data_IF_955119743193
#
_entry.id   IF_955119743193
#
_cell.length_a   1.000
_cell.length_b   1.000
_cell.length_c   1.000
_cell.angle_alpha   90.00
_cell.angle_beta   90.00
_cell.angle_gamma   90.00
#
_symmetry.space_group_name_H-M   'P 1'
#
loop_
_entity.id
_entity.type
_entity.pdbx_description
1 polymer ?
#
# COMPACT_ATOMS: atom_id res chain seq x y z
N UNK A 1 10.63 7.06 31.23
CA UNK A 1 10.82 6.61 30.05
C UNK A 1 9.25 6.55 29.63
N UNK A 2 8.50 7.45 28.58
CA UNK A 2 6.73 7.07 28.43
C UNK A 2 6.82 6.49 27.37
N UNK A 3 6.04 5.24 27.84
CA UNK A 3 5.27 4.27 26.89
C UNK A 3 4.91 4.38 25.76
N UNK A 4 5.05 4.05 24.71
CA UNK A 4 4.46 4.89 23.22
C UNK A 4 2.88 4.24 22.80
N UNK A 5 2.78 2.78 24.51
CA UNK A 5 1.57 2.21 24.23
C UNK A 5 0.62 2.68 25.80
N UNK A 6 0.23 3.57 26.06
CA UNK A 6 -0.82 3.28 27.42
C UNK A 6 -2.12 2.89 27.36
N UNK A 7 -2.49 1.38 27.33
CA UNK A 7 -3.55 0.75 26.96
C UNK A 7 -4.60 1.23 28.56
N UNK A 8 -5.04 2.04 28.36
CA UNK A 8 -6.31 3.08 28.90
C UNK A 8 -8.06 1.46 28.76
N UNK A 9 -8.79 1.48 29.87
CA UNK A 9 -9.74 0.28 29.16
C UNK A 9 -10.61 0.88 28.10
N UNK A 10 -10.89 -0.01 27.11
CA UNK A 10 -12.14 1.10 25.89
C UNK A 10 -12.85 1.91 26.09
N UNK A 11 -13.34 2.12 27.38
CA UNK A 11 -14.26 2.63 27.96
C UNK A 11 -14.07 4.28 29.03
N UNK A 12 -12.93 4.15 29.11
CA UNK A 12 -12.05 4.97 29.78
C UNK A 12 -12.10 6.46 28.44
N UNK A 13 -12.69 7.86 29.28
CA UNK A 13 -12.38 8.90 28.34
C UNK A 13 -10.75 9.00 27.95
N UNK A 14 -9.91 8.55 28.45
CA UNK A 14 -8.99 8.92 28.30
C UNK A 14 -8.02 8.13 27.87
N UNK A 15 -8.53 6.96 26.93
CA UNK A 15 -8.44 6.45 26.09
C UNK A 15 -7.70 6.60 24.64
N UNK A 16 -7.81 7.94 24.60
CA UNK A 16 -6.89 8.68 23.29
C UNK A 16 -5.71 8.87 23.04
N UNK A 17 -4.85 8.48 22.31
CA UNK A 17 -3.89 8.50 22.03
C UNK A 17 -3.51 9.53 21.42
N UNK A 18 -3.22 10.39 22.13
CA UNK A 18 -2.30 11.46 21.80
C UNK A 18 -0.85 11.44 21.09
N UNK A 19 -1.11 11.48 19.69
CA UNK A 19 0.37 11.21 18.98
C UNK A 19 0.86 12.48 18.77
N UNK A 20 1.99 13.08 19.37
CA UNK A 20 3.01 13.56 19.10
C UNK A 20 3.38 14.13 17.77
N UNK A 21 2.89 14.72 17.03
CA UNK A 21 3.40 15.11 15.70
C UNK A 21 4.21 16.27 15.30
N UNK A 22 5.74 16.42 15.21
CA UNK A 22 6.38 17.11 15.03
C UNK A 22 5.96 17.78 13.77
N UNK A 23 6.14 19.09 13.59
CA UNK A 23 5.83 19.79 12.09
C UNK A 23 6.27 19.01 10.77
N UNK A 24 7.35 18.60 10.98
CA UNK A 24 7.98 17.94 10.04
C UNK A 24 7.21 16.27 9.26
N UNK A 25 6.34 15.56 10.30
CA UNK A 25 5.92 14.91 10.21
C UNK A 25 4.34 15.01 9.48
N UNK A 26 3.94 15.96 10.37
CA UNK A 26 2.83 16.91 9.76
C UNK A 26 2.30 16.71 8.15
N UNK A 27 3.73 17.63 7.66
CA UNK A 27 4.02 18.19 6.43
C UNK A 27 4.01 17.24 5.42
N UNK A 28 4.26 15.62 5.49
CA UNK A 28 4.52 14.83 5.20
C UNK A 28 2.87 13.88 5.30
N UNK A 29 2.00 13.91 6.36
CA UNK A 29 0.56 13.46 5.90
C UNK A 29 -0.10 14.14 4.97
N UNK A 30 -1.14 13.53 4.24
CA UNK A 30 -2.02 13.31 2.98
C UNK A 30 -3.39 13.18 3.74
N UNK A 31 -4.43 13.69 3.29
CA UNK A 31 -5.85 13.77 4.20
C UNK A 31 -6.73 12.77 3.16
N UNK A 32 -6.50 12.86 1.61
CA UNK A 32 -7.44 11.85 0.94
C UNK A 32 -6.30 11.65 -0.29
N UNK A 33 -6.88 10.40 -0.92
CA UNK A 33 -6.26 9.53 -2.27
C UNK A 33 -5.96 10.74 -3.05
N UNK A 34 -6.58 11.95 -3.51
CA UNK A 34 -5.99 12.72 -4.38
C UNK A 34 -4.55 13.33 -4.04
N UNK A 35 -4.91 13.97 -2.81
CA UNK A 35 -3.57 14.76 -2.23
C UNK A 35 -1.88 13.64 -2.10
N UNK A 36 -2.74 12.21 -1.80
CA UNK A 36 -1.46 11.29 -2.18
C UNK A 36 -1.31 11.24 -3.43
N UNK A 37 -2.48 10.95 -4.48
CA UNK A 37 -1.56 10.44 -6.14
C UNK A 37 -0.78 12.24 -5.96
N UNK A 38 -0.95 13.15 -6.17
CA UNK A 38 -0.15 14.03 -6.17
C UNK A 38 1.13 14.31 -5.81
N UNK A 39 1.14 14.13 -4.74
CA UNK A 39 2.50 13.66 -3.93
C UNK A 39 3.25 12.70 -5.11
N UNK A 40 2.68 11.35 -5.19
CA UNK A 40 3.21 10.21 -5.71
C UNK A 40 3.45 10.81 -7.17
N UNK A 41 2.91 11.34 -7.77
CA UNK A 41 2.92 12.24 -9.06
C UNK A 41 4.15 12.87 -9.25
N UNK A 42 4.46 14.16 -7.89
CA UNK A 42 5.59 14.98 -7.70
C UNK A 42 6.85 13.96 -7.86
N UNK A 43 6.73 12.94 -7.11
CA UNK A 43 7.98 12.12 -6.91
C UNK A 43 8.53 11.72 -7.96
N UNK A 44 7.24 11.07 -9.06
CA UNK A 44 7.79 10.16 -9.95
C UNK A 44 7.96 11.33 -11.20
N UNK A 45 7.55 12.25 -11.28
CA UNK A 45 8.04 13.23 -12.28
C UNK A 45 9.51 14.29 -11.99
N UNK A 46 9.91 14.42 -10.32
CA UNK A 46 11.47 15.04 -10.02
C UNK A 46 12.40 13.47 -10.20
N UNK A 47 12.24 12.03 -10.27
CA UNK A 47 12.84 11.05 -10.92
C UNK A 47 13.03 11.01 -12.34
N UNK A 48 11.92 11.42 -13.00
CA UNK A 48 11.81 11.27 -14.40
C UNK A 48 12.75 12.77 -15.24
N UNK A 49 12.62 14.15 -14.21
CA UNK A 49 13.56 15.29 -15.00
C UNK A 49 14.49 15.28 -14.65
N UNK A 50 14.98 13.82 -14.28
CA UNK A 50 16.71 14.10 -13.46
C UNK A 50 17.26 12.78 -14.62
N UNK A 51 16.28 12.60 -16.35
CA UNK A 51 16.75 11.50 -17.24
C UNK A 51 16.70 10.21 -16.62
N UNK A 52 15.87 10.05 -15.31
CA UNK A 52 15.60 8.41 -15.23
C UNK A 52 14.68 8.03 -15.60
N UNK A 53 14.70 6.96 -16.13
CA UNK A 53 13.08 5.77 -15.99
C UNK A 53 12.86 5.14 -15.18
N UNK A 54 11.80 5.36 -14.71
CA UNK A 54 10.80 4.82 -13.21
C UNK A 54 10.26 4.26 -13.55
N UNK A 55 9.98 2.82 -12.84
CA UNK A 55 9.31 2.18 -12.79
C UNK A 55 8.97 2.19 -10.70
N UNK A 56 7.00 2.23 -10.90
CA UNK A 56 6.87 2.19 -9.69
C UNK A 56 6.13 1.67 -9.18
N UNK A 57 6.63 0.29 -8.08
CA UNK A 57 5.29 -0.49 -7.25
C UNK A 57 4.38 -0.05 -6.29
N UNK A 58 3.28 -0.48 -6.49
CA UNK A 58 2.69 0.01 -5.66
C UNK A 58 2.06 -1.27 -4.81
N UNK A 59 2.36 -1.52 -3.39
CA UNK A 59 1.80 -2.60 -2.87
C UNK A 59 1.16 -2.62 -1.42
N UNK A 60 0.79 -3.20 -0.77
CA UNK A 60 -0.06 -2.90 0.33
C UNK A 60 -0.99 -4.05 1.06
N UNK A 61 -2.15 -3.80 1.78
CA UNK A 61 -2.97 -4.92 2.41
C UNK A 61 -4.01 -5.30 1.14
N UNK A 62 -4.29 -6.72 0.97
CA UNK A 62 -4.84 -7.08 0.46
C UNK A 62 -6.19 -6.66 0.26
N UNK A 63 -7.08 -5.63 0.36
CA UNK A 63 -7.90 -5.22 -0.11
C UNK A 63 -8.07 -3.58 -0.34
N UNK A 64 -7.11 -3.58 -0.38
CA UNK A 64 -6.14 -1.68 -0.91
C UNK A 64 -6.78 -1.78 -2.35
N UNK A 65 -7.25 -0.80 -2.89
CA UNK A 65 -7.58 -0.44 -4.08
C UNK A 65 -6.73 -0.21 -5.01
N UNK A 66 -5.82 -0.85 -5.32
CA UNK A 66 -4.54 -0.75 -6.51
C UNK A 66 -4.77 0.07 -7.66
N UNK A 67 -5.81 -0.86 -8.21
CA UNK A 67 -5.96 -0.63 -9.52
C UNK A 67 -7.13 1.08 -9.54
N UNK A 68 -7.51 1.12 -8.59
CA UNK A 68 -7.80 2.83 -8.14
C UNK A 68 -7.00 3.92 -7.78
N UNK A 69 -6.25 3.63 -7.20
CA UNK A 69 -5.23 4.58 -6.70
C UNK A 69 -4.14 4.58 -7.50
N UNK A 70 -3.44 3.78 -8.32
CA UNK A 70 -2.35 3.99 -9.75
C UNK A 70 -3.18 4.35 -10.81
N UNK A 71 -4.62 4.15 -10.99
CA UNK A 71 -5.36 5.02 -12.60
C UNK A 71 -5.47 6.33 -11.70
N UNK A 72 -5.29 6.55 -10.35
CA UNK A 72 -5.27 8.62 -10.19
C UNK A 72 -4.26 8.47 -9.88
N UNK A 73 -3.11 7.91 -9.61
CA UNK A 73 -1.60 8.53 -9.91
C UNK A 73 -1.62 8.84 -11.12
N UNK A 74 -1.64 7.35 -12.11
CA UNK A 74 -1.62 7.88 -13.29
C UNK A 74 -2.07 9.03 -14.55
N UNK A 75 -3.77 9.24 -13.93
CA UNK A 75 -4.03 10.67 -14.11
C UNK A 75 -3.66 12.32 -13.97
N UNK A 76 -2.78 12.05 -12.62
CA UNK A 76 -2.38 13.23 -12.01
C UNK A 76 -1.19 13.16 -12.80
N UNK A 77 -0.43 12.47 -12.94
CA UNK A 77 0.98 12.56 -13.91
C UNK A 77 0.61 13.32 -15.51
N UNK A 78 -0.57 13.15 -15.82
CA UNK A 78 -0.96 13.30 -17.13
C UNK A 78 -1.28 15.21 -16.81
N UNK A 79 -2.31 15.14 -15.65
CA UNK A 79 -2.84 16.58 -15.62
C UNK A 79 -1.62 17.41 -14.89
N UNK A 80 -0.35 16.73 -14.46
CA UNK A 80 -0.10 18.08 -13.90
C UNK A 80 1.36 18.53 -13.93
N UNK A 81 1.75 17.04 -15.02
CA UNK A 81 2.99 17.28 -15.66
C UNK A 81 3.08 16.69 -16.77
N UNK A 82 1.83 16.00 -17.65
CA UNK A 82 1.91 15.68 -19.06
C UNK A 82 2.97 14.73 -19.10
N UNK A 83 2.79 13.34 -18.49
CA UNK A 83 3.29 12.41 -18.51
C UNK A 83 3.02 11.13 -18.39
N UNK A 84 3.08 10.68 -19.53
CA UNK A 84 2.44 9.29 -19.31
C UNK A 84 2.99 8.16 -18.84
N UNK A 85 2.14 7.58 -17.94
CA UNK A 85 2.50 6.49 -17.39
C UNK A 85 1.22 5.28 -17.77
N UNK A 86 1.89 4.12 -17.96
CA UNK A 86 1.64 2.43 -18.11
C UNK A 86 1.56 1.73 -17.01
N UNK A 87 -0.01 1.88 -16.93
CA UNK A 87 -0.46 0.68 -15.25
C UNK A 87 -0.24 -1.17 -15.62
N UNK A 88 0.57 -1.71 -15.27
CA UNK A 88 0.43 -3.18 -15.26
C UNK A 88 0.18 -3.27 -14.16
N UNK A 89 -0.92 -4.62 -13.97
CA UNK A 89 -1.78 -5.03 -13.11
C UNK A 89 -0.62 -6.46 -12.86
N UNK A 90 -0.14 -6.64 -11.90
CA UNK A 90 0.64 -7.79 -11.32
C UNK A 90 -0.40 -9.15 -11.46
N UNK A 91 -1.47 -9.18 -11.53
CA UNK A 91 -2.81 -9.78 -11.56
C UNK A 91 -2.71 -10.62 -13.44
N UNK A 92 -1.99 -9.36 -14.38
CA UNK A 92 -2.06 -10.50 -15.71
C UNK A 92 -1.34 -11.56 -15.82
N UNK A 93 -0.22 -11.68 -14.75
CA UNK A 93 1.34 -12.14 -15.30
C UNK A 93 0.88 -13.58 -13.87
N UNK A 94 0.10 -13.48 -13.06
CA UNK A 94 -0.39 -14.58 -12.55
C UNK A 94 -0.79 -16.37 -13.33
N UNK A 95 -0.63 -17.37 -12.97
CA UNK A 95 -1.34 -18.51 -13.14
C UNK A 95 -2.78 -18.48 -13.12
N UNK A 96 -3.56 -19.11 -13.82
CA UNK A 96 -4.69 -19.29 -13.40
C UNK A 96 -5.16 -20.05 -12.18
N UNK A 97 -5.99 -19.95 -11.04
CA UNK A 97 -6.09 -20.53 -10.11
C UNK A 97 -6.10 -22.11 -10.29
N UNK A 98 -6.30 -23.11 -11.38
CA UNK A 98 -6.18 -24.25 -11.08
C UNK A 98 -4.97 -24.44 -11.37
N UNK A 99 -4.31 -24.38 -12.13
CA UNK A 99 -2.68 -24.48 -12.85
C UNK A 99 -1.84 -23.77 -11.14
N UNK A 100 -2.38 -22.56 -10.72
CA UNK A 100 -1.45 -22.39 -9.19
C UNK A 100 -2.29 -23.18 -8.04
N UNK A 101 -2.78 -23.64 -7.77
CA UNK A 101 -3.55 -24.87 -6.97
C UNK A 101 -2.88 -25.95 -6.98
N UNK A 102 -2.25 -26.92 -8.99
CA UNK A 102 -1.77 -27.70 -8.66
C UNK A 102 0.05 -27.79 -8.62
N UNK A 103 -0.13 -26.51 -8.51
CA UNK A 103 1.78 -26.31 -8.67
C UNK A 103 1.94 -26.09 -7.24
N UNK A 104 0.90 -25.57 -6.36
CA UNK A 104 0.54 -25.40 -4.72
C UNK A 104 0.37 -26.52 -3.81
N UNK A 105 -0.09 -27.99 -4.21
CA UNK A 105 -0.84 -28.53 -3.58
C UNK A 105 0.18 -29.48 -3.02
N UNK A 106 1.94 -29.69 -3.67
CA UNK A 106 2.56 -30.32 -2.82
C UNK A 106 3.16 -29.71 -2.10
N UNK A 107 3.12 -28.20 -1.50
CA UNK A 107 3.57 -27.68 -0.79
C UNK A 107 2.87 -27.40 0.29
N UNK A 108 1.10 -27.47 -0.20
CA UNK A 108 -0.35 -27.56 0.96
C UNK A 108 -0.26 -27.91 1.84
N UNK A 109 -0.83 -28.32 3.66
CA UNK A 109 -0.78 -29.37 4.18
C UNK A 109 -2.12 -29.73 3.81
N UNK A 110 -1.84 -31.18 4.02
CA UNK A 110 -3.30 -32.31 3.49
C UNK A 110 -4.86 -31.19 4.22
N UNK A 111 -4.41 -31.04 5.50
CA UNK A 111 -5.51 -30.60 6.27
C UNK A 111 -5.02 -28.61 6.76
N UNK A 112 -5.73 -27.92 6.30
CA UNK A 112 -5.65 -26.43 6.39
C UNK A 112 -5.80 -26.06 8.00
N UNK A 113 -6.42 -26.96 8.69
CA UNK A 113 -6.94 -26.52 10.46
C UNK A 113 -5.75 -27.58 11.33
N UNK A 114 -4.75 -27.86 10.47
CA UNK A 114 -3.69 -28.48 11.42
C UNK A 114 -1.96 -27.87 11.00
N UNK A 115 -2.67 -26.61 10.18
CA UNK A 115 -1.46 -25.65 9.62
C UNK A 115 -1.07 -24.80 11.27
N UNK A 116 -0.03 -24.38 11.44
CA UNK A 116 0.32 -23.80 12.97
C UNK A 116 0.57 -22.41 12.11
N UNK A 117 0.42 -22.13 10.76
CA UNK A 117 1.06 -21.09 10.09
C UNK A 117 -0.27 -20.11 9.74
N UNK A 118 -1.22 -21.02 9.41
CA UNK A 118 -2.41 -20.38 9.11
C UNK A 118 -3.35 -19.83 10.34
N UNK A 119 -3.28 -20.52 11.49
CA UNK A 119 -4.04 -20.89 12.70
C UNK A 119 -3.24 -19.36 13.59
N UNK A 120 -1.87 -19.18 13.40
CA UNK A 120 -1.32 -17.97 14.97
C UNK A 120 -0.16 -17.38 13.43
N UNK A 121 -0.33 -17.50 12.58
CA UNK A 121 1.01 -16.62 11.62
C UNK A 121 0.62 -15.37 11.91
#
# INVERSE_FOLDING_TARGET
MSFMFNPYPYDDPRAINHIHLNEEIKKTFTRNSMQTADKVASAINDMISKGKSCIVGIDGYISAPFEQFSGLVSLRLAQLFDVKATVLNTEEVWLDSDALHEQLLPYLPEDREEDPVLLYG
#
